data_IF_804293517993
#
_entry.id   IF_804293517993
#
_cell.length_a   1.000
_cell.length_b   1.000
_cell.length_c   1.000
_cell.angle_alpha   90.00
_cell.angle_beta   90.00
_cell.angle_gamma   90.00
#
_symmetry.space_group_name_H-M   'P 1'
#
loop_
_entity.id
_entity.type
_entity.pdbx_description
1 polymer ?
#
# COMPACT_ATOMS: atom_id res chain seq x y z
N UNK A 1 -0.63 -9.20 7.27
CA UNK A 1 -1.40 -8.48 6.01
C UNK A 1 -0.69 -9.14 4.71
N UNK A 2 0.48 -9.37 4.94
CA UNK A 2 0.83 -10.00 3.78
C UNK A 2 0.22 -11.53 2.95
N UNK A 3 -0.10 -11.99 4.50
CA UNK A 3 -0.40 -13.62 4.17
C UNK A 3 -1.90 -13.83 4.99
N UNK A 4 -2.71 -12.05 5.24
CA UNK A 4 -3.71 -12.41 5.40
C UNK A 4 -4.72 -11.71 3.98
N UNK A 5 -4.44 -11.19 3.08
CA UNK A 5 -4.80 -10.36 1.93
C UNK A 5 -4.43 -11.49 0.76
N UNK A 6 -5.61 -12.25 0.00
CA UNK A 6 -4.86 -13.04 -1.37
C UNK A 6 -4.88 -11.90 -2.63
N UNK A 7 -5.13 -10.42 -2.57
CA UNK A 7 -4.79 -10.04 -3.52
C UNK A 7 -3.37 -9.36 -3.55
N UNK A 8 -2.34 -9.46 -2.32
CA UNK A 8 -1.02 -9.70 -2.64
C UNK A 8 0.13 -10.70 -2.76
N UNK A 9 0.33 -11.10 -4.25
CA UNK A 9 1.43 -11.77 -4.83
C UNK A 9 2.47 -11.60 -3.63
N UNK A 10 3.27 -10.53 -3.74
CA UNK A 10 4.73 -10.14 -3.00
C UNK A 10 5.26 -8.94 -2.21
N UNK A 11 6.12 -9.13 -1.47
CA UNK A 11 5.98 -7.86 -0.75
C UNK A 11 8.04 -8.01 -0.89
N UNK A 12 8.58 -6.68 -1.55
CA UNK A 12 10.00 -6.49 -1.83
C UNK A 12 10.49 -5.29 -1.04
N UNK A 13 10.99 -5.52 -0.18
CA UNK A 13 11.82 -4.30 0.46
C UNK A 13 13.33 -4.04 0.89
N UNK A 14 13.37 -3.11 0.96
CA UNK A 14 15.45 -2.63 1.29
C UNK A 14 15.21 -1.62 2.19
N UNK A 15 15.30 -1.46 3.47
CA UNK A 15 15.03 0.05 4.02
C UNK A 15 13.77 0.03 3.90
N UNK A 16 13.50 1.69 3.50
CA UNK A 16 12.05 2.06 3.83
C UNK A 16 11.69 2.01 1.86
N UNK A 17 12.07 1.40 1.21
CA UNK A 17 11.93 1.40 -0.30
C UNK A 17 10.79 -0.04 -0.21
N UNK A 18 9.51 0.40 -0.10
CA UNK A 18 9.16 -0.69 0.04
C UNK A 18 8.28 -1.20 -1.41
N UNK A 19 8.03 -2.16 -1.87
CA UNK A 19 7.26 -2.69 -3.17
C UNK A 19 6.20 -3.48 -2.92
N UNK A 20 4.66 -3.71 -2.84
CA UNK A 20 4.18 -4.48 -2.59
C UNK A 20 3.09 -4.81 -4.12
N UNK A 21 3.38 -5.68 -4.66
CA UNK A 21 2.91 -6.42 -5.90
C UNK A 21 1.53 -7.32 -6.00
N UNK A 22 0.56 -6.75 -6.38
CA UNK A 22 -0.88 -7.08 -6.07
C UNK A 22 -1.45 -7.82 -7.53
N UNK A 23 -2.07 -8.68 -7.21
CA UNK A 23 -2.75 -10.03 -8.06
C UNK A 23 -4.01 -9.22 -9.04
N UNK A 24 -4.24 -8.09 -8.93
CA UNK A 24 -5.36 -7.17 -9.13
C UNK A 24 -4.99 -5.53 -9.73
N UNK A 25 -5.55 -4.29 -9.95
CA UNK A 25 -5.05 -3.21 -10.47
C UNK A 25 -5.24 -2.38 -9.01
N UNK A 26 -3.75 -1.70 -9.02
CA UNK A 26 -3.58 -1.10 -7.65
C UNK A 26 -4.45 0.06 -7.89
N UNK A 27 -4.51 0.91 -8.94
CA UNK A 27 -5.47 2.01 -9.20
C UNK A 27 -6.58 2.66 -8.26
N UNK A 28 -7.81 1.47 -7.88
CA UNK A 28 -8.47 2.10 -7.16
C UNK A 28 -7.55 1.85 -5.71
N UNK A 29 -6.46 1.12 -5.48
CA UNK A 29 -5.95 1.06 -4.02
C UNK A 29 -5.12 2.61 -3.62
N UNK A 30 -4.66 3.18 -4.68
CA UNK A 30 -4.32 4.57 -4.69
C UNK A 30 -4.92 5.54 -4.50
N UNK A 31 -6.02 5.78 -5.38
CA UNK A 31 -7.42 6.44 -5.29
C UNK A 31 -7.90 6.37 -4.06
N UNK A 32 -7.97 5.58 -2.99
CA UNK A 32 -8.34 5.01 -2.07
C UNK A 32 -7.38 5.49 -1.09
N UNK A 33 -6.11 5.37 -1.05
CA UNK A 33 -5.49 5.93 0.28
C UNK A 33 -5.13 7.29 -0.27
N UNK A 34 -5.07 8.42 -1.25
CA UNK A 34 -5.56 9.64 -1.67
C UNK A 34 -6.61 10.24 -0.85
N UNK A 35 -7.60 9.64 -0.85
CA UNK A 35 -9.02 10.25 -0.30
C UNK A 35 -8.74 10.12 1.16
N UNK A 36 -8.24 8.91 1.99
CA UNK A 36 -7.92 9.27 3.52
C UNK A 36 -6.34 10.12 3.63
N UNK A 37 -5.65 10.90 2.53
CA UNK A 37 -4.36 11.81 2.90
C UNK A 37 -3.05 11.21 2.84
N UNK A 38 -3.67 9.77 2.31
CA UNK A 38 -1.78 8.89 2.09
C UNK A 38 -1.42 8.79 0.42
N UNK A 39 -0.90 9.29 0.33
CA UNK A 39 0.19 9.68 -1.40
C UNK A 39 1.03 8.46 -1.45
N UNK A 40 0.86 7.56 -2.19
CA UNK A 40 1.32 6.23 -2.84
C UNK A 40 1.40 6.33 -4.18
N UNK A 41 2.22 5.64 -4.72
CA UNK A 41 2.76 5.65 -6.38
C UNK A 41 1.91 3.91 -6.32
N UNK A 42 1.32 3.61 -7.58
CA UNK A 42 1.08 2.61 -7.98
C UNK A 42 2.02 2.68 -9.54
N UNK A 43 2.85 1.36 -9.75
CA UNK A 43 3.58 1.47 -11.26
C UNK A 43 3.23 -0.06 -11.75
N UNK A 44 3.37 -0.17 -13.26
CA UNK A 44 2.93 -1.45 -13.34
C UNK A 44 1.38 -1.68 -13.89
N UNK A 45 0.83 -1.00 -13.34
CA UNK A 45 -0.63 -1.03 -13.13
C UNK A 45 -1.00 -2.04 -11.38
N UNK A 46 -0.03 -2.33 -11.15
CA UNK A 46 -0.17 -3.38 -10.12
C UNK A 46 0.81 -3.42 -8.38
N UNK A 47 1.84 -2.43 -8.87
CA UNK A 47 2.92 -2.53 -7.88
C UNK A 47 3.09 -1.25 -7.04
N UNK A 48 2.31 -1.16 -5.70
CA UNK A 48 2.28 -0.30 -5.02
C UNK A 48 3.68 0.17 -4.31
N UNK A 49 4.08 1.51 -4.28
CA UNK A 49 5.59 1.56 -4.25
C UNK A 49 5.38 2.81 -2.89
N UNK A 50 6.28 2.34 -1.79
CA UNK A 50 6.15 3.24 -0.35
C UNK A 50 7.88 3.82 -0.42
N UNK A 51 7.87 4.61 -0.48
CA UNK A 51 9.18 5.52 -0.07
C UNK A 51 8.84 7.08 0.67
N UNK A 52 8.66 6.69 2.02
CA UNK A 52 8.66 7.48 3.24
C UNK A 52 9.71 8.21 3.17
N UNK A 53 9.84 9.48 3.68
CA UNK A 53 11.12 10.07 4.09
C UNK A 53 11.61 9.77 5.42
N UNK A 54 13.14 9.64 5.22
CA UNK A 54 14.13 8.74 6.50
C UNK A 54 13.81 9.72 7.29
N UNK A 55 13.22 10.63 7.77
CA UNK A 55 12.78 11.79 9.12
C UNK A 55 11.61 11.48 9.29
N UNK A 56 10.66 10.63 8.87
CA UNK A 56 9.45 10.52 9.37
C UNK A 56 8.98 9.79 10.98
N UNK A 57 8.64 10.28 11.96
CA UNK A 57 8.38 9.25 13.13
C UNK A 57 7.56 7.84 13.07
N UNK A 58 7.89 7.20 13.77
CA UNK A 58 7.21 5.91 13.74
C UNK A 58 5.51 5.79 13.47
N UNK A 59 5.41 7.00 14.51
CA UNK A 59 3.90 7.40 14.76
C UNK A 59 3.04 7.44 13.12
N UNK A 60 3.66 8.60 12.41
CA UNK A 60 3.36 8.44 10.72
C UNK A 60 3.54 7.75 9.80
N UNK A 61 4.53 6.57 10.35
CA UNK A 61 4.83 5.28 9.45
C UNK A 61 3.19 4.41 10.17
N UNK A 62 3.34 3.93 11.27
CA UNK A 62 2.21 3.57 11.37
C UNK A 62 0.87 4.13 11.26
N UNK A 63 0.68 4.96 10.83
CA UNK A 63 -0.83 5.54 10.38
C UNK A 63 -0.68 5.29 8.90
N UNK A 64 0.26 5.62 8.06
CA UNK A 64 0.26 5.54 6.79
C UNK A 64 -0.12 4.10 6.44
N UNK A 65 0.77 3.24 6.93
CA UNK A 65 0.36 1.33 7.09
C UNK A 65 -1.42 1.26 7.65
N UNK A 66 -1.92 1.67 8.15
CA UNK A 66 -2.94 1.46 8.92
C UNK A 66 -4.38 2.43 7.32
N UNK A 67 -3.94 3.63 7.18
CA UNK A 67 -4.54 3.92 6.03
C UNK A 67 -4.32 2.99 4.75
N UNK A 68 -2.85 2.14 4.10
CA UNK A 68 -2.68 1.76 3.23
C UNK A 68 -3.88 0.63 3.15
N UNK A 69 -3.51 -0.36 4.68
CA UNK A 69 -4.68 -1.94 4.86
C UNK A 69 -5.60 -1.60 5.19
N UNK A 70 -6.39 -0.62 5.06
CA UNK A 70 -7.65 -0.47 5.13
C UNK A 70 -8.17 -0.08 3.53
N UNK A 71 -7.33 0.39 2.99
CA UNK A 71 -7.53 0.53 1.18
C UNK A 71 -7.66 -0.85 0.83
N UNK A 72 -6.30 -1.91 1.10
CA UNK A 72 -6.28 -3.18 0.81
C UNK A 72 -7.38 -3.81 0.62
N UNK A 73 -7.57 -3.69 2.32
CA UNK A 73 -9.13 -5.04 2.82
C UNK A 73 -10.51 -4.66 1.99
N UNK A 74 -11.03 -3.06 1.87
CA UNK A 74 -12.15 -2.47 0.90
C UNK A 74 -11.32 -3.18 -0.68
N UNK A 75 -10.21 -2.86 -0.96
CA UNK A 75 -10.86 -3.91 -2.47
C UNK A 75 -10.38 -5.27 -2.68
N UNK A 76 -10.16 -5.99 -1.53
CA UNK A 76 -10.96 -7.66 -1.60
C UNK A 76 -12.10 -7.88 -1.23
N UNK A 77 -12.71 -6.80 -0.49
CA UNK A 77 -14.25 -6.96 -0.23
C UNK A 77 -15.17 -6.68 -1.24
N UNK A 78 -14.90 -6.08 -1.99
CA UNK A 78 -15.24 -5.63 -3.77
C UNK A 78 -14.55 -6.47 -4.91
N UNK A 79 -14.04 -7.52 -4.56
CA UNK A 79 -13.64 -8.40 -5.46
C UNK A 79 -14.31 -9.87 -5.14
#
# INVERSE_FOLDING_TARGET
LADELQCIEEVRCLGAMIGIQLSVEGAPVVAECLKEGLLVNCTQQRIIRLLPALTLTDEHAAEGIEILSQALRKLESSV
#
